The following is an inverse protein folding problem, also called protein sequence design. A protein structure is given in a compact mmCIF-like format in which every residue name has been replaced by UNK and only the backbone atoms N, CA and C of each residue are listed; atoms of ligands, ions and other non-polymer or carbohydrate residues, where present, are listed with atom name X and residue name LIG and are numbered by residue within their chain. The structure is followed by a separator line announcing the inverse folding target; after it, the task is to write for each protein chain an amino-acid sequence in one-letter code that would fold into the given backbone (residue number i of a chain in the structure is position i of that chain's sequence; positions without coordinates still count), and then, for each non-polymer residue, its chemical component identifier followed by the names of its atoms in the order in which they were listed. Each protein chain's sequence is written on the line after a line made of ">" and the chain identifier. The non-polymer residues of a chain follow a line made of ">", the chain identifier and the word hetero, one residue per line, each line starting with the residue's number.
data_IF_673499903404
#
_entry.id   IF_673499903404
#
_cell.length_a   1.000
_cell.length_b   1.000
_cell.length_c   1.000
_cell.angle_alpha   90.00
_cell.angle_beta   90.00
_cell.angle_gamma   90.00
#
_symmetry.space_group_name_H-M   'P 1'
#
loop_
_entity.id
_entity.type
_entity.pdbx_description
1 polymer ?
#
# COMPACT_ATOMS: atom_id res chain seq x y z
N UNK A 1 -9.97 -19.93 -9.51
CA UNK A 1 -8.77 -20.05 -10.37
C UNK A 1 -8.77 -18.90 -11.15
N UNK A 2 -7.63 -18.17 -11.36
CA UNK A 2 -7.82 -16.87 -12.34
C UNK A 2 -6.31 -17.23 -13.25
N UNK A 3 -6.19 -16.19 -14.34
CA UNK A 3 -5.21 -16.18 -14.74
C UNK A 3 -3.64 -16.22 -14.26
N UNK A 4 -3.61 -15.49 -12.83
CA UNK A 4 -2.89 -15.03 -12.40
C UNK A 4 -2.55 -15.67 -10.50
N UNK A 5 -3.80 -16.18 -10.28
CA UNK A 5 -3.81 -16.99 -8.86
C UNK A 5 -4.66 -18.02 -9.00
N UNK A 6 -4.20 -18.96 -8.43
CA UNK A 6 -4.58 -20.40 -8.78
C UNK A 6 -5.40 -20.83 -7.12
N UNK A 7 -5.23 -20.24 -6.14
CA UNK A 7 -6.38 -20.39 -5.14
C UNK A 7 -7.82 -20.53 -5.85
N UNK A 8 -8.24 -21.64 -4.80
CA UNK A 8 -9.52 -22.09 -4.98
C UNK A 8 -10.53 -21.10 -4.33
N UNK A 9 -11.59 -21.09 -4.47
CA UNK A 9 -12.75 -20.16 -4.50
C UNK A 9 -12.93 -20.79 -2.96
N UNK A 10 -12.55 -18.76 -1.93
CA UNK A 10 -13.23 -19.43 -0.56
C UNK A 10 -11.69 -19.57 0.64
N UNK A 11 -9.96 -20.25 -0.50
CA UNK A 11 -9.28 -20.45 0.16
C UNK A 11 -8.82 -18.72 0.64
N UNK A 12 -9.31 -17.74 0.00
CA UNK A 12 -8.60 -16.48 0.15
C UNK A 12 -9.63 -15.34 1.44
N UNK A 13 -9.21 -15.09 1.97
CA UNK A 13 -9.92 -14.14 2.99
C UNK A 13 -10.70 -13.14 2.72
N UNK A 14 -11.82 -12.60 2.53
CA UNK A 14 -12.90 -11.32 2.45
C UNK A 14 -11.85 -9.92 3.16
N UNK A 15 -10.94 -10.27 4.26
CA UNK A 15 -9.81 -9.15 4.24
C UNK A 15 -8.46 -9.71 4.34
N UNK A 16 -7.88 -8.59 3.56
CA UNK A 16 -6.30 -9.18 2.49
C UNK A 16 -5.24 -8.23 2.71
N UNK A 17 -4.34 -8.61 3.11
CA UNK A 17 -2.98 -7.49 3.15
C UNK A 17 -2.36 -7.52 1.77
N UNK A 18 -2.00 -6.48 1.33
CA UNK A 18 -1.25 -6.66 0.06
C UNK A 18 0.06 -6.21 0.42
N UNK A 19 1.19 -6.63 -0.26
CA UNK A 19 2.84 -6.12 -0.29
C UNK A 19 3.54 -6.47 -1.50
N UNK A 20 4.63 -5.77 -1.61
CA UNK A 20 4.99 -5.79 -2.72
C UNK A 20 5.97 -7.52 -3.24
N UNK A 21 6.42 -6.90 -2.11
CA UNK A 21 7.38 -8.38 -2.16
C UNK A 21 6.76 -9.41 -1.56
N UNK A 22 7.17 -10.76 -2.48
CA UNK A 22 6.73 -12.02 -1.99
C UNK A 22 7.41 -12.84 -1.02
N UNK A 23 8.81 -12.30 -0.70
CA UNK A 23 9.70 -12.66 0.55
C UNK A 23 8.71 -11.84 2.31
N UNK A 24 8.42 -10.70 1.77
CA UNK A 24 7.44 -9.72 2.65
C UNK A 24 6.05 -11.07 3.04
N UNK A 25 5.24 -11.28 1.92
CA UNK A 25 4.23 -11.86 2.21
C UNK A 25 4.41 -13.51 2.63
N UNK A 26 5.43 -13.85 2.61
CA UNK A 26 6.02 -15.38 2.98
C UNK A 26 6.38 -14.58 5.20
N UNK A 27 7.12 -13.82 5.47
CA UNK A 27 7.88 -13.10 6.36
C UNK A 27 6.61 -12.85 7.32
N UNK A 28 5.26 -12.26 6.59
CA UNK A 28 4.67 -11.79 7.61
C UNK A 28 3.21 -12.95 7.87
N UNK A 29 3.36 -14.16 6.50
CA UNK A 29 2.34 -15.39 6.98
C UNK A 29 3.05 -15.96 8.03
N UNK A 30 4.34 -16.46 8.05
CA UNK A 30 5.27 -16.98 9.16
C UNK A 30 5.19 -16.66 10.66
N UNK A 31 5.27 -15.53 10.66
CA UNK A 31 5.66 -14.46 11.88
C UNK A 31 4.06 -13.75 12.53
N UNK A 32 3.09 -13.33 11.92
CA UNK A 32 1.93 -13.18 12.67
C UNK A 32 0.66 -13.75 12.10
N UNK A 33 0.72 -14.58 11.57
CA UNK A 33 -0.75 -15.76 10.97
C UNK A 33 -0.52 -17.24 11.85
N UNK A 34 -1.63 -17.12 12.83
CA UNK A 34 -1.86 -18.62 13.06
C UNK A 34 -2.25 -19.47 11.82
N UNK A 35 -1.85 -21.13 11.54
CA UNK A 35 -1.98 -21.74 10.87
C UNK A 35 -2.14 -21.28 9.55
N UNK A 36 -1.17 -20.38 8.93
CA UNK A 36 -0.89 -20.01 7.87
C UNK A 36 -1.14 -20.74 6.64
N UNK A 37 -1.66 -20.96 5.45
CA UNK A 37 -1.68 -22.28 4.49
C UNK A 37 -1.26 -20.90 3.32
N UNK A 38 -0.46 -21.18 2.37
CA UNK A 38 -0.10 -21.23 1.31
C UNK A 38 -1.52 -21.54 0.06
N UNK A 39 -1.91 -20.41 -0.43
CA UNK A 39 -2.85 -20.57 -1.41
C UNK A 39 -2.94 -20.19 -2.76
N UNK A 40 -1.43 -19.90 -3.01
CA UNK A 40 -1.40 -19.33 -4.51
C UNK A 40 0.39 -18.94 -4.38
N UNK A 41 1.27 -19.51 -5.40
CA UNK A 41 2.60 -19.48 -5.86
C UNK A 41 2.56 -19.07 -7.48
N UNK A 42 1.70 -18.76 -8.04
CA UNK A 42 1.97 -18.22 -9.67
C UNK A 42 2.89 -17.26 -9.81
N UNK A 43 3.62 -17.13 -10.33
CA UNK A 43 4.85 -15.76 -10.76
C UNK A 43 5.46 -15.38 -9.56
N UNK A 44 5.35 -16.28 -8.26
CA UNK A 44 5.75 -15.91 -7.14
C UNK A 44 5.10 -14.99 -6.23
N UNK A 45 3.37 -14.99 -6.64
CA UNK A 45 2.31 -13.70 -5.95
C UNK A 45 1.91 -14.60 -4.94
N UNK A 46 2.75 -14.99 -4.04
CA UNK A 46 2.35 -15.64 -2.90
C UNK A 46 1.66 -15.24 -2.04
N UNK A 47 0.36 -15.71 -1.81
CA UNK A 47 -0.51 -15.66 -1.28
C UNK A 47 -0.57 -16.66 -0.08
N UNK A 48 -1.60 -16.38 1.15
CA UNK A 48 -1.15 -17.25 2.28
C UNK A 48 -2.32 -16.99 3.26
N UNK A 49 -3.50 -17.84 3.82
CA UNK A 49 -4.31 -17.23 4.72
C UNK A 49 -4.04 -18.17 5.59
N UNK A 50 -4.77 -17.49 6.77
CA UNK A 50 -4.58 -18.06 7.88
C UNK A 50 -5.28 -17.20 9.19
N UNK A 51 -5.13 -16.91 10.49
CA UNK A 51 -5.62 -16.05 11.44
C UNK A 51 -4.78 -15.04 12.28
N UNK A 52 -5.24 -13.79 12.65
CA UNK A 52 -4.57 -12.75 12.96
C UNK A 52 -5.72 -12.59 13.98
N UNK A 53 -5.03 -12.10 15.13
CA UNK A 53 -6.39 -12.34 16.43
C UNK A 53 -7.99 -12.84 16.41
N UNK A 54 -7.85 -14.27 15.98
CA UNK A 54 -9.26 -14.67 15.99
C UNK A 54 -10.09 -14.24 14.69
N UNK A 55 -9.02 -13.63 13.55
CA UNK A 55 -10.07 -13.20 11.97
C UNK A 55 -9.20 -13.88 11.47
N UNK A 56 -10.19 -14.26 9.94
CA UNK A 56 -9.01 -15.08 9.09
C UNK A 56 -8.58 -14.06 8.23
N UNK A 57 -7.36 -13.74 7.84
CA UNK A 57 -6.67 -12.63 6.92
C UNK A 57 -5.98 -13.22 5.67
N UNK A 58 -5.89 -12.87 4.80
CA UNK A 58 -5.00 -12.90 3.94
C UNK A 58 -3.87 -12.42 3.95
N UNK A 59 -2.37 -12.75 3.47
CA UNK A 59 -1.10 -11.69 3.04
C UNK A 59 -0.87 -12.28 1.45
N UNK A 60 -0.91 -11.13 0.76
CA UNK A 60 -0.65 -11.38 -0.70
C UNK A 60 0.50 -10.70 -1.26
N UNK A 61 1.27 -10.69 -2.16
CA UNK A 61 2.75 -10.10 -2.71
C UNK A 61 1.70 -10.05 -4.36
N UNK A 62 2.24 -8.98 -4.06
CA UNK A 62 1.61 -7.92 -5.61
C UNK A 62 2.30 -8.02 -6.58
N UNK A 63 3.88 -7.45 -6.56
CA UNK A 63 4.89 -6.97 -7.41
C UNK A 63 4.94 -5.36 -7.41
N UNK A 64 5.37 -5.20 -8.23
CA UNK A 64 5.58 -3.66 -8.47
C UNK A 64 4.74 -3.05 -9.51
N UNK A 65 4.50 -1.64 -9.09
CA UNK A 65 3.40 -1.19 -10.17
C UNK A 65 2.21 -0.94 -10.73
N UNK A 66 1.33 -0.11 -10.73
CA UNK A 66 0.18 0.00 -11.09
C UNK A 66 -0.11 -1.11 -12.30
N UNK A 67 0.10 -1.51 -13.32
CA UNK A 67 0.11 -2.93 -14.11
C UNK A 67 -0.39 -3.91 -13.17
N UNK A 68 0.46 -4.61 -12.18
CA UNK A 68 0.82 -5.51 -11.65
C UNK A 68 0.06 -5.62 -10.45
N UNK A 69 -0.43 -4.42 -9.84
CA UNK A 69 -1.28 -4.21 -8.60
C UNK A 69 -2.87 -3.99 -9.22
N UNK A 70 -3.17 -3.84 -10.59
CA UNK A 70 -4.39 -3.88 -11.03
C UNK A 70 -4.97 -5.23 -11.60
N UNK A 71 -3.98 -6.47 -11.73
CA UNK A 71 -3.89 -7.68 -12.19
C UNK A 71 -5.02 -8.14 -10.76
N UNK A 72 -3.67 -8.09 -9.63
CA UNK A 72 -4.16 -9.15 -8.68
C UNK A 72 -5.04 -8.21 -7.83
N UNK A 73 -5.61 -6.58 -7.87
CA UNK A 73 -6.80 -6.14 -6.70
C UNK A 73 -7.82 -7.02 -7.75
N UNK A 74 -8.09 -6.69 -9.15
CA UNK A 74 -8.93 -6.78 -9.47
C UNK A 74 -9.74 -8.38 -9.34
N UNK A 75 -8.61 -9.50 -9.65
CA UNK A 75 -9.20 -10.87 -9.60
C UNK A 75 -9.62 -11.16 -8.06
N UNK A 76 -8.67 -10.00 -7.13
CA UNK A 76 -9.02 -10.63 -5.53
C UNK A 76 -10.75 -10.01 -5.46
N UNK A 77 -11.18 -8.78 -6.02
CA UNK A 77 -12.00 -8.31 -5.62
C UNK A 77 -13.31 -8.54 -6.62
N UNK A 78 -13.03 -8.87 -8.10
CA UNK A 78 -14.20 -10.05 -8.63
C UNK A 78 -14.31 -11.31 -8.62
N UNK A 79 -13.40 -12.30 -8.46
CA UNK A 79 -13.47 -13.54 -8.48
C UNK A 79 -13.21 -13.94 -7.24
N UNK A 80 -12.55 -13.54 -6.25
CA UNK A 80 -12.04 -14.20 -4.61
C UNK A 80 -13.11 -13.28 -3.50
N UNK A 81 -13.63 -12.14 -3.65
CA UNK A 81 -14.85 -11.63 -3.34
C UNK A 81 -14.39 -11.08 -2.01
N UNK A 82 -13.00 -10.66 -1.81
CA UNK A 82 -12.41 -9.42 -1.08
C UNK A 82 -13.11 -8.56 -0.74
N UNK A 83 -13.50 -8.05 0.50
CA UNK A 83 -14.32 -6.69 1.04
C UNK A 83 -12.95 -5.77 1.41
N UNK A 84 -12.08 -5.94 1.93
CA UNK A 84 -11.12 -5.37 2.81
C UNK A 84 -9.90 -5.22 2.18
N UNK A 85 -8.95 -4.51 1.61
CA UNK A 85 -7.89 -4.40 1.17
C UNK A 85 -7.32 -3.78 1.74
N UNK A 86 -5.96 -4.00 2.20
CA UNK A 86 -4.94 -3.16 2.84
C UNK A 86 -3.76 -2.89 2.45
N UNK A 87 -3.11 -2.24 1.69
CA UNK A 87 -1.65 -2.19 1.69
C UNK A 87 -0.80 -1.62 2.16
N UNK A 88 0.24 -2.38 2.51
CA UNK A 88 1.71 -2.16 3.56
C UNK A 88 2.93 -2.21 2.57
N UNK A 89 3.07 -0.89 2.07
CA UNK A 89 4.31 -0.57 1.06
C UNK A 89 5.73 0.14 1.78
N UNK A 90 6.32 0.28 0.75
CA UNK A 90 7.11 1.00 1.14
C UNK A 90 7.76 2.17 0.49
N UNK A 91 8.20 3.74 0.94
CA UNK A 91 8.09 5.14 -0.34
C UNK A 91 9.28 5.99 -0.05
N UNK A 92 9.34 6.79 -0.41
CA UNK A 92 10.17 7.72 -0.79
C UNK A 92 9.17 9.10 -0.36
N UNK A 93 9.99 9.71 0.99
CA UNK A 93 8.90 10.80 1.45
C UNK A 93 9.34 12.73 1.28
N UNK A 94 8.77 13.31 1.17
CA UNK A 94 8.62 14.58 0.42
C UNK A 94 9.05 15.47 1.76
N UNK A 95 8.97 15.39 3.05
CA UNK A 95 8.70 16.10 4.27
C UNK A 95 9.89 16.23 4.55
N UNK A 96 10.72 17.37 5.31
CA UNK A 96 12.08 17.12 5.54
C UNK A 96 11.90 16.62 6.92
N UNK A 97 11.25 16.73 7.94
CA UNK A 97 10.80 16.39 8.74
C UNK A 97 10.56 14.84 9.06
N UNK A 98 10.65 14.16 7.80
CA UNK A 98 9.99 12.56 8.47
C UNK A 98 11.40 12.15 8.39
N UNK A 99 11.38 10.72 9.53
CA UNK A 99 12.06 10.09 9.60
C UNK A 99 12.17 8.71 9.16
N UNK A 100 13.00 7.42 9.49
CA UNK A 100 12.84 6.11 9.17
C UNK A 100 12.18 5.57 9.44
N UNK A 101 11.12 5.13 8.49
CA UNK A 101 9.56 4.40 9.24
C UNK A 101 8.77 5.00 9.71
N UNK A 102 8.69 6.41 9.36
CA UNK A 102 7.49 7.49 9.58
C UNK A 102 6.38 6.85 8.95
N UNK A 103 4.86 6.38 9.06
CA UNK A 103 4.08 5.65 8.53
C UNK A 103 3.44 6.88 7.68
N UNK A 104 2.85 6.83 6.38
CA UNK A 104 1.85 7.24 5.54
C UNK A 104 0.45 6.86 5.31
N UNK A 105 -0.69 7.30 5.73
CA UNK A 105 -1.86 6.52 5.51
C UNK A 105 -2.22 7.59 4.53
N UNK A 106 -2.59 6.29 3.36
CA UNK A 106 -2.70 7.37 1.68
C UNK A 106 -3.76 7.85 1.74
N UNK A 107 -4.73 8.97 2.16
CA UNK A 107 -6.05 9.27 1.93
C UNK A 107 -6.35 9.85 0.54
N UNK A 108 -5.79 10.00 -0.09
CA UNK A 108 -5.96 9.94 -1.79
C UNK A 108 -4.59 9.73 -2.73
N UNK A 109 -4.54 9.57 -4.23
CA UNK A 109 -3.52 9.13 -4.54
C UNK A 109 -3.71 10.37 -6.13
N UNK A 110 -2.85 11.22 -6.45
CA UNK A 110 -2.43 11.76 -7.81
C UNK A 110 -1.30 10.56 -8.06
N UNK A 111 -1.27 11.01 -9.84
CA UNK A 111 -0.66 10.21 -10.54
C UNK A 111 0.09 10.43 -11.81
N UNK A 112 0.84 9.98 -11.80
CA UNK A 112 1.78 10.27 -13.57
C UNK A 112 1.40 8.70 -14.68
N UNK A 113 0.48 7.62 -13.46
CA UNK A 113 0.10 7.09 -14.89
C UNK A 113 -1.47 7.05 -15.85
N UNK A 114 -0.94 6.30 -16.99
CA UNK A 114 -2.39 6.62 -17.61
C UNK A 114 -3.13 5.63 -17.13
N UNK A 115 -3.12 4.76 -15.91
CA UNK A 115 -4.04 3.82 -15.74
C UNK A 115 -6.08 4.13 -15.73
N UNK A 116 -5.80 5.43 -15.60
CA UNK A 116 -7.14 6.02 -15.71
C UNK A 116 -7.71 6.92 -16.84
N UNK A 117 -6.85 6.79 -17.20
CA UNK A 117 -7.14 7.99 -18.54
C UNK A 117 -8.13 7.40 -19.67
N UNK A 118 -9.03 7.86 -20.14
CA UNK A 118 -10.04 8.26 -20.69
C UNK A 118 -11.27 7.36 -20.46
N UNK A 119 -10.69 6.08 -19.13
CA UNK A 119 -11.87 5.74 -18.36
C UNK A 119 -13.38 6.52 -18.31
N UNK A 120 -13.26 8.05 -17.70
CA UNK A 120 -14.40 8.90 -17.46
C UNK A 120 -14.10 10.38 -18.30
N UNK A 121 -15.57 10.37 -18.47
CA UNK A 121 -15.71 11.84 -18.95
C UNK A 121 -15.25 13.45 -17.96
N UNK A 122 -14.11 13.01 -16.91
CA UNK A 122 -13.47 14.11 -16.28
C UNK A 122 -12.52 13.51 -15.86
N UNK A 123 -12.11 13.43 -14.41
CA UNK A 123 -10.55 13.08 -13.56
C UNK A 123 -11.64 12.31 -12.47
N UNK A 124 -11.22 10.86 -12.28
CA UNK A 124 -11.27 10.39 -11.63
C UNK A 124 -10.13 10.29 -9.95
N UNK A 125 -10.72 10.45 -9.12
CA UNK A 125 -10.01 10.62 -7.75
C UNK A 125 -9.42 9.70 -7.10
N UNK A 126 -8.88 8.70 -7.03
CA UNK A 126 -8.51 7.77 -6.40
C UNK A 126 -7.83 8.03 -4.96
N UNK A 127 -9.15 7.65 -3.54
CA UNK A 127 -9.45 7.64 -2.52
C UNK A 127 -9.13 6.69 -1.29
N UNK A 128 -9.10 6.70 0.30
CA UNK A 128 -9.43 5.33 0.99
C UNK A 128 -10.24 5.68 1.45
N UNK A 129 -10.77 4.06 1.57
CA UNK A 129 -11.99 3.99 2.65
C UNK A 129 -11.70 4.77 3.92
N UNK A 130 -12.74 5.90 4.20
CA UNK A 130 -12.73 6.43 5.18
C UNK A 130 -12.81 5.98 6.89
N UNK A 131 -13.67 4.89 6.75
CA UNK A 131 -13.82 4.00 7.58
C UNK A 131 -12.48 3.42 8.10
N UNK A 132 -11.90 2.51 7.38
CA UNK A 132 -10.52 1.77 7.35
C UNK A 132 -9.37 3.15 7.52
N UNK A 133 -9.35 4.10 6.99
CA UNK A 133 -8.22 4.94 7.07
C UNK A 133 -8.49 5.49 9.05
N UNK A 134 -9.79 5.84 9.39
CA UNK A 134 -10.02 6.36 10.71
C UNK A 134 -9.73 5.48 11.19
N UNK A 135 -10.05 4.17 11.52
CA UNK A 135 -9.55 3.16 12.04
C UNK A 135 -8.32 2.91 12.49
N UNK A 136 -7.63 2.76 11.33
CA UNK A 136 -5.54 2.62 11.19
C UNK A 136 -5.13 3.89 11.85
N UNK A 137 -5.73 4.83 12.02
CA UNK A 137 -4.94 6.28 12.28
C UNK A 137 -5.32 6.12 13.87
N UNK A 138 -6.70 5.99 14.56
CA UNK A 138 -6.98 5.31 15.85
C UNK A 138 -6.11 4.14 16.59
N UNK A 139 -5.94 2.79 15.28
CA UNK A 139 -4.77 2.41 16.35
C UNK A 139 -3.37 2.82 16.42
N UNK A 140 -3.32 3.52 15.15
CA UNK A 140 -1.46 4.14 15.42
C UNK A 140 -1.18 4.86 16.67
N UNK A 141 -1.98 5.49 16.97
CA UNK A 141 -2.21 6.52 18.09
C UNK A 141 -2.73 5.80 19.02
N UNK A 142 -3.34 4.84 19.57
CA UNK A 142 -3.04 3.78 20.69
C UNK A 142 -1.74 3.34 20.73
N UNK A 143 -0.82 2.99 19.81
CA UNK A 143 0.75 2.46 19.46
C UNK A 143 1.23 3.43 19.75
N UNK A 144 1.09 4.64 19.53
CA UNK A 144 2.08 5.81 19.50
C UNK A 144 3.22 5.78 18.28
N UNK A 145 2.61 5.30 17.31
CA UNK A 145 2.79 5.50 15.75
C UNK A 145 3.31 6.72 15.80
N UNK A 146 4.36 6.99 15.12
CA UNK A 146 4.03 8.74 13.90
C UNK A 146 4.02 8.45 12.57
N UNK A 147 2.28 8.94 12.31
CA UNK A 147 1.56 8.80 11.26
C UNK A 147 1.44 10.16 10.70
N UNK A 148 0.99 10.30 9.19
CA UNK A 148 1.09 11.33 8.53
C UNK A 148 -0.19 10.83 7.94
N UNK A 149 -1.59 11.79 7.30
CA UNK A 149 -2.60 11.71 6.47
C UNK A 149 -2.53 12.41 5.58
N UNK A 150 -2.29 12.34 4.33
CA UNK A 150 -2.82 13.17 2.95
C UNK A 150 -2.68 12.65 1.70
N UNK A 151 -2.48 13.57 0.96
CA UNK A 151 -2.09 12.78 -0.64
C UNK A 151 -0.76 11.83 -0.68
N UNK A 152 -0.66 11.24 -1.63
CA UNK A 152 0.62 10.02 -2.12
C UNK A 152 0.45 10.24 -3.76
N UNK A 153 2.04 10.46 -4.08
CA UNK A 153 1.86 10.19 -5.74
C UNK A 153 2.39 9.05 -6.33
N UNK A 154 1.85 8.30 -6.94
CA UNK A 154 1.68 7.28 -8.02
C UNK A 154 2.31 7.22 -9.14
N UNK A 155 3.12 6.80 -9.74
CA UNK A 155 4.17 7.33 -10.77
C UNK A 155 4.55 5.40 -11.38
N UNK A 156 4.54 5.89 -12.70
CA UNK A 156 5.20 4.50 -13.42
C UNK A 156 6.78 4.39 -13.44
N UNK A 157 7.10 5.53 -13.10
CA UNK A 157 8.86 5.47 -13.46
C UNK A 157 9.61 5.64 -11.66
N UNK A 158 10.00 4.71 -11.45
CA UNK A 158 11.10 4.95 -10.05
C UNK A 158 11.91 5.96 -10.47
N UNK A 159 12.80 5.57 -11.45
CA UNK A 159 13.80 6.19 -12.50
C UNK A 159 13.50 7.53 -12.90
N UNK A 160 13.59 8.48 -13.02
CA UNK A 160 13.41 9.95 -13.40
C UNK A 160 14.23 10.30 -13.56
N UNK A 161 13.83 11.12 -14.91
CA UNK A 161 15.10 12.53 -15.56
C UNK A 161 14.94 13.55 -15.05
N UNK A 162 15.50 14.74 -15.20
CA UNK A 162 15.24 16.56 -15.18
C UNK A 162 14.55 16.89 -15.19
N UNK A 163 13.61 16.46 -16.23
CA UNK A 163 12.06 16.96 -16.48
C UNK A 163 11.03 16.97 -15.63
N UNK A 164 11.80 15.59 -14.74
CA UNK A 164 10.39 15.31 -13.78
C UNK A 164 10.22 16.39 -12.52
N UNK A 165 9.26 16.91 -12.35
CA UNK A 165 8.15 18.32 -11.67
C UNK A 165 8.49 17.53 -10.25
N UNK A 166 9.19 16.94 -9.83
CA UNK A 166 8.95 16.18 -8.43
C UNK A 166 8.71 17.76 -7.04
N UNK A 167 9.71 19.00 -7.61
CA UNK A 167 9.13 20.01 -6.41
C UNK A 167 7.62 20.34 -6.38
N UNK A 168 6.97 20.23 -7.67
CA UNK A 168 5.48 20.52 -7.64
C UNK A 168 4.36 19.66 -6.62
N UNK A 169 4.93 18.30 -6.60
CA UNK A 169 4.18 17.55 -5.39
C UNK A 169 4.78 17.81 -4.09
N UNK A 170 5.99 18.25 -4.07
CA UNK A 170 6.38 18.72 -2.10
C UNK A 170 5.35 20.09 -2.19
N UNK A 171 5.42 20.98 -3.27
CA UNK A 171 5.09 22.23 -2.52
C UNK A 171 3.23 21.93 -2.62
N UNK A 172 2.69 21.13 -3.01
CA UNK A 172 1.43 21.14 -3.27
C UNK A 172 0.93 20.19 -2.14
N UNK A 173 2.04 19.81 -1.07
CA UNK A 173 1.54 18.95 -0.16
C UNK A 173 1.81 17.69 -0.08
N UNK A 174 2.51 16.88 -1.13
CA UNK A 174 2.10 15.73 -1.03
C UNK A 174 3.17 15.09 -0.11
N UNK A 175 2.67 13.82 0.14
CA UNK A 175 3.37 13.53 1.51
C UNK A 175 4.65 12.58 1.30
N UNK A 176 4.41 11.52 0.15
CA UNK A 176 5.44 10.51 -0.47
C UNK A 176 5.58 10.10 -1.90
N UNK A 177 6.07 9.77 -2.34
CA UNK A 177 5.66 8.96 -3.91
C UNK A 177 6.08 7.41 -3.84
N UNK A 178 4.86 6.64 -4.57
CA UNK A 178 4.99 4.99 -4.33
C UNK A 178 4.49 4.44 -5.80
N UNK A 179 3.65 3.52 -6.21
CA UNK A 179 4.01 2.79 -7.38
C UNK A 179 3.08 2.02 -7.57
N UNK A 180 1.27 1.96 -6.77
CA UNK A 180 0.73 1.19 -6.96
C UNK A 180 -0.56 1.65 -6.20
N UNK A 181 -0.78 2.94 -5.72
CA UNK A 181 -1.86 3.28 -5.00
C UNK A 181 -3.22 3.88 -5.90
N UNK A 182 -2.81 4.47 -7.67
CA UNK A 182 -3.70 4.33 -8.10
C UNK A 182 -4.37 3.49 -8.58
N UNK A 183 -3.91 2.59 -8.88
CA UNK A 183 -4.67 1.33 -9.56
C UNK A 183 -5.06 0.34 -8.35
N UNK A 184 -4.34 0.63 -7.02
CA UNK A 184 -5.61 -0.13 -5.61
C UNK A 184 -6.44 0.37 -5.61
N UNK A 185 -6.85 1.61 -5.50
CA UNK A 185 -7.82 2.45 -5.23
C UNK A 185 -8.87 2.44 -6.34
N UNK A 186 -8.02 2.56 -7.95
CA UNK A 186 -9.42 2.22 -8.62
C UNK A 186 -9.68 0.78 -8.84
N UNK A 187 -9.29 -0.45 -9.07
CA UNK A 187 -9.54 -1.55 -8.48
C UNK A 187 -10.67 -1.94 -7.65
N UNK A 188 -10.45 -1.32 -6.28
CA UNK A 188 -10.94 -1.24 -4.80
C UNK A 188 -12.68 -0.61 -4.96
N UNK A 189 -12.52 0.75 -5.77
CA UNK A 189 -14.07 1.71 -6.11
C UNK A 189 -14.88 0.95 -7.12
N UNK A 190 -14.08 -0.05 -8.34
CA UNK A 190 -14.62 -0.80 -9.53
C UNK A 190 -15.80 -1.27 -8.64
N UNK A 191 -15.39 -2.12 -8.10
CA UNK A 191 -15.95 -3.43 -7.30
C UNK A 191 -16.62 -3.18 -5.83
N UNK A 192 -16.70 -1.87 -5.39
CA UNK A 192 -17.02 -1.21 -4.34
C UNK A 192 -16.74 -2.37 -3.04
N UNK A 193 -15.19 -2.56 -2.83
CA UNK A 193 -14.53 -2.66 -1.95
C UNK A 193 -14.04 -1.47 -1.25
N UNK A 194 -13.23 -1.71 -0.03
CA UNK A 194 -13.29 -0.57 0.94
C UNK A 194 -11.04 -0.99 1.19
N UNK A 195 -10.54 0.18 0.97
CA UNK A 195 -9.36 -0.13 0.76
C UNK A 195 -8.51 1.09 1.12
N UNK A 196 -7.52 0.79 1.77
CA UNK A 196 -6.54 1.31 2.72
C UNK A 196 -5.05 1.13 2.40
N UNK A 197 -3.82 2.29 1.45
CA UNK A 197 -2.96 2.26 1.17
C UNK A 197 -1.66 2.49 2.43
N UNK A 198 -1.02 2.08 3.13
CA UNK A 198 0.03 2.28 4.56
C UNK A 198 0.96 1.92 3.43
N UNK A 199 2.45 3.48 3.87
CA UNK A 199 3.66 2.91 3.13
C UNK A 199 4.29 3.42 4.86
N UNK A 200 5.71 2.69 4.98
CA UNK A 200 6.61 3.24 5.57
C UNK A 200 7.70 4.11 4.86
N UNK A 201 8.12 5.09 5.28
CA UNK A 201 9.05 5.92 4.69
C UNK A 201 10.34 5.42 5.15
N UNK A 202 10.96 5.22 3.47
CA UNK A 202 12.27 4.46 4.20
C UNK A 202 13.57 5.31 3.27
N UNK A 203 13.35 6.11 2.96
CA UNK A 203 14.33 7.41 1.78
C UNK A 203 13.81 9.04 1.92
N UNK A 204 14.78 9.66 2.39
CA UNK A 204 14.08 11.25 2.00
C UNK A 204 14.19 11.30 0.45
N UNK A 205 13.40 12.49 -0.01
CA UNK A 205 13.25 12.91 -1.59
C UNK A 205 13.68 14.06 -1.13
N UNK A 206 14.95 14.71 -1.84
CA UNK A 206 15.51 16.11 -1.50
C UNK A 206 15.97 16.61 -2.94
N UNK A 207 15.93 17.79 -3.14
CA UNK A 207 16.83 18.35 -4.29
C UNK A 207 18.28 18.79 -4.02
N UNK A 208 19.03 18.65 -4.83
CA UNK A 208 20.34 19.62 -4.92
C UNK A 208 20.48 20.83 -5.41
N UNK A 209 21.14 21.35 -5.70
CA UNK A 209 21.55 23.28 -5.74
C UNK A 209 20.93 23.28 -7.36
N UNK A 210 20.98 22.85 -7.98
CA UNK A 210 20.21 22.79 -9.68
C UNK A 210 18.60 22.50 -9.17
N UNK A 211 18.29 21.58 -8.45
CA UNK A 211 16.83 21.23 -8.50
C UNK A 211 16.37 19.99 -8.84
N UNK A 212 17.36 18.74 -9.24
CA UNK A 212 17.08 17.77 -9.49
C UNK A 212 16.93 16.55 -7.91
N UNK A 213 16.18 16.30 -8.40
CA UNK A 213 15.69 14.94 -7.23
C UNK A 213 16.69 13.83 -6.45
N UNK A 214 17.04 13.85 -5.55
CA UNK A 214 17.65 13.35 -4.80
C UNK A 214 17.49 12.28 -4.00
N UNK A 215 17.66 10.81 -3.97
CA UNK A 215 17.71 10.26 -2.50
C UNK A 215 18.58 10.26 -1.62
N UNK A 216 17.83 10.40 -0.20
CA UNK A 216 18.61 10.84 0.63
C UNK A 216 18.67 9.38 1.98
N UNK A 217 19.53 8.96 2.68
CA UNK A 217 18.95 7.97 3.73
C UNK A 217 18.70 9.16 4.89
N UNK A 218 17.46 8.67 5.49
CA UNK A 218 16.58 9.66 6.96
C UNK A 218 17.36 9.05 8.28
N UNK A 219 17.30 10.26 9.21
CA UNK A 219 17.94 9.78 10.83
C UNK A 219 16.81 8.66 11.09
N UNK A 220 16.99 7.87 11.75
CA UNK A 220 15.95 7.38 12.68
C UNK A 220 15.60 7.90 13.80
N UNK A 221 14.77 7.82 14.59
CA UNK A 221 13.89 7.85 15.80
C UNK A 221 14.42 7.62 16.77
N UNK A 222 14.79 8.32 17.80
CA UNK A 222 14.62 7.64 19.22
C UNK A 222 13.80 6.18 19.59
N UNK A 223 12.57 6.44 19.51
CA UNK A 223 11.70 5.43 19.42
C UNK A 223 11.79 4.90 17.84
N UNK A 224 12.37 4.13 17.28
CA UNK A 224 12.09 3.55 16.15
C UNK A 224 11.24 2.68 15.92
N UNK A 225 10.60 3.54 14.54
CA UNK A 225 9.48 2.61 13.70
C UNK A 225 10.05 1.90 12.65
N UNK A 226 9.36 0.87 12.39
CA UNK A 226 9.42 -0.17 11.90
C UNK A 226 8.98 -0.69 10.72
N UNK A 227 9.23 -1.67 9.43
CA UNK A 227 8.79 -2.16 9.04
C UNK A 227 7.16 -3.49 9.78
N UNK A 228 7.82 -3.91 10.77
CA UNK A 228 6.76 -4.64 11.86
C UNK A 228 5.98 -4.12 12.25
N UNK A 229 5.87 -2.44 12.61
CA UNK A 229 4.92 -1.89 13.15
C UNK A 229 3.85 -1.40 12.00
N UNK A 230 4.60 -1.22 10.54
CA UNK A 230 3.54 -0.98 9.57
C UNK A 230 2.59 -2.39 8.93
N UNK A 231 3.46 -3.62 9.61
CA UNK A 231 2.97 -4.54 9.07
C UNK A 231 1.37 -5.25 9.97
N UNK A 232 1.93 -4.97 11.52
CA UNK A 232 1.06 -5.33 12.54
C UNK A 232 -0.34 -4.13 12.44
N UNK A 233 0.17 -3.06 11.89
CA UNK A 233 -0.96 -1.78 11.65
C UNK A 233 -1.58 -2.35 11.02
N UNK A 234 -1.05 -2.72 9.54
CA UNK A 234 -2.01 -3.30 8.59
C UNK A 234 -2.76 -4.42 8.95
N UNK A 235 -2.39 -5.54 9.58
CA UNK A 235 -3.10 -6.49 10.46
C UNK A 235 -4.47 -6.25 10.88
N UNK A 236 -3.98 -5.29 11.81
CA UNK A 236 -4.93 -5.07 12.69
C UNK A 236 -6.06 -3.89 11.82
N UNK A 237 -5.18 -2.94 11.11
CA UNK A 237 -6.49 -2.40 10.22
C UNK A 237 -7.59 -3.39 9.81
N UNK A 238 -7.00 -4.27 8.95
CA UNK A 238 -7.89 -5.47 8.04
C UNK A 238 -8.37 -6.29 9.24
N UNK A 239 -8.17 -6.33 10.46
CA UNK A 239 -9.02 -7.72 10.85
C UNK A 239 -10.24 -6.58 11.74
N UNK A 240 -10.16 -5.69 11.98
CA UNK A 240 -10.87 -4.50 12.82
C UNK A 240 -11.49 -3.71 11.81
N UNK A 241 -11.25 -3.28 10.96
CA UNK A 241 -12.60 -2.76 10.44
C UNK A 241 -13.64 -3.17 10.52
N UNK A 242 -14.11 -1.68 11.03
CA UNK A 242 -16.11 -1.28 11.49
C UNK A 242 -16.50 -1.18 10.06
#
# INVERSE_FOLDING_TARGET
>A
MTMHNHAEVGEISERIVLVGDPNRAKYIAEHYLEDAVLVNDVRCAYCYTGMFEGVRVSVMAVGMGGPSMLIYATELCRDYGCKILVRAGTSGGYRDDMKNFDIVLSQAVSTTSGINDNMFNGHFSPVADFGLLSTAKRIADEEHLVTYVGGTVCNDRLYRDENYKSKMWKKYGMLCSEQEGCAFYTAAAEFGCRALMMVGITTGIRYDENGQEIFVDLPEREHAQSMDDLVRLALKAAAHAE
#
